data_IF_548348731747
#
_entry.id   IF_548348731747
#
_cell.length_a   1.000
_cell.length_b   1.000
_cell.length_c   1.000
_cell.angle_alpha   90.00
_cell.angle_beta   90.00
_cell.angle_gamma   90.00
#
_symmetry.space_group_name_H-M   'P 1'
#
loop_
_entity.id
_entity.type
_entity.pdbx_description
1 polymer ?
#
# COMPACT_ATOMS: atom_id res chain seq x y z
N UNK A 1 22.69 6.21 -13.36
CA UNK A 1 21.30 6.41 -12.68
C UNK A 1 21.38 5.18 -11.79
N UNK A 2 20.87 4.99 -10.51
CA UNK A 2 20.97 4.46 -9.77
C UNK A 2 19.21 3.79 -8.92
N UNK A 3 18.77 2.76 -8.53
CA UNK A 3 17.46 2.28 -8.25
C UNK A 3 17.15 3.31 -7.25
N UNK A 4 17.93 3.31 -6.32
CA UNK A 4 18.03 4.54 -4.98
C UNK A 4 17.74 5.69 -5.50
N UNK A 5 18.51 6.54 -6.47
CA UNK A 5 17.81 7.65 -7.05
C UNK A 5 16.21 8.02 -7.86
N UNK A 6 16.13 6.53 -7.96
CA UNK A 6 14.63 6.17 -8.97
C UNK A 6 13.98 6.53 -7.58
N UNK A 7 14.13 5.98 -6.83
CA UNK A 7 12.79 5.55 -5.68
C UNK A 7 12.86 6.90 -5.03
N UNK A 8 13.82 7.66 -4.67
CA UNK A 8 13.52 8.90 -4.10
C UNK A 8 13.13 9.84 -4.57
N UNK A 9 13.46 10.17 -6.36
CA UNK A 9 12.54 10.71 -7.34
C UNK A 9 11.05 10.50 -7.37
N UNK A 10 10.69 9.30 -7.42
CA UNK A 10 9.40 9.19 -6.84
C UNK A 10 9.06 9.25 -5.46
N UNK A 11 9.24 9.84 -4.49
CA UNK A 11 9.21 9.99 -3.54
C UNK A 11 8.93 9.08 -2.34
N UNK A 12 9.10 7.79 -2.89
CA UNK A 12 9.33 6.57 -2.15
C UNK A 12 10.41 5.81 -1.05
N UNK A 13 11.53 7.14 -0.96
CA UNK A 13 12.67 6.93 -0.20
C UNK A 13 12.67 8.41 0.28
N UNK A 14 13.21 8.58 1.53
CA UNK A 14 13.68 10.01 1.99
C UNK A 14 15.38 9.70 2.29
N UNK A 15 16.14 10.64 1.56
CA UNK A 15 17.33 10.34 1.72
C UNK A 15 18.35 11.33 3.12
N UNK A 16 18.77 11.19 3.41
CA UNK A 16 19.86 12.23 4.33
C UNK A 16 21.36 12.01 4.10
N UNK A 17 22.12 12.88 4.56
CA UNK A 17 23.52 12.68 4.01
C UNK A 17 24.12 12.55 5.57
N UNK A 18 24.80 11.60 5.99
CA UNK A 18 25.16 10.83 7.23
C UNK A 18 26.77 11.27 7.00
N UNK A 19 27.80 11.99 7.60
CA UNK A 19 29.04 12.02 7.36
C UNK A 19 29.30 12.53 5.32
N UNK A 20 29.76 11.62 5.29
CA UNK A 20 29.80 11.32 3.30
C UNK A 20 29.07 10.41 2.86
N UNK A 21 28.38 9.59 3.56
CA UNK A 21 27.60 8.55 2.25
C UNK A 21 26.34 9.55 2.85
N UNK A 22 25.59 8.72 1.46
CA UNK A 22 23.90 9.16 1.74
C UNK A 22 23.30 7.72 2.23
N UNK A 23 22.16 7.87 3.36
CA UNK A 23 21.32 7.21 3.62
C UNK A 23 20.05 7.56 3.10
N UNK A 24 19.47 5.99 2.55
CA UNK A 24 18.27 5.99 2.14
C UNK A 24 17.59 5.39 3.64
N UNK A 25 16.03 5.79 3.79
CA UNK A 25 14.94 5.20 4.51
C UNK A 25 13.77 5.13 3.79
N UNK A 26 12.68 4.39 3.73
CA UNK A 26 11.40 3.98 2.96
C UNK A 26 10.50 5.03 3.60
N UNK A 27 9.80 5.70 3.04
CA UNK A 27 8.97 6.67 3.03
C UNK A 27 7.27 6.07 4.02
N UNK A 28 7.49 4.69 3.43
CA UNK A 28 6.47 3.76 3.44
C UNK A 28 6.56 2.18 4.16
N UNK A 29 6.16 2.07 5.35
CA UNK A 29 6.23 0.54 6.09
C UNK A 29 5.99 -0.44 4.73
N UNK A 30 5.95 -2.16 4.74
CA UNK A 30 5.83 -2.91 3.53
C UNK A 30 4.50 -3.36 3.52
N UNK A 31 4.05 -2.68 4.21
CA UNK A 31 2.12 -3.08 3.94
C UNK A 31 1.88 -1.56 3.49
N UNK A 32 2.15 -0.39 3.97
CA UNK A 32 1.67 0.37 3.13
C UNK A 32 1.84 0.70 1.90
N UNK A 33 2.77 0.14 1.70
CA UNK A 33 3.04 -0.16 0.15
C UNK A 33 2.61 -0.89 -0.97
N UNK A 34 1.99 -2.38 0.19
CA UNK A 34 1.49 -3.40 -0.22
C UNK A 34 -0.06 -2.86 -1.01
N UNK A 35 -0.30 -2.30 0.10
CA UNK A 35 -1.94 -1.36 0.10
C UNK A 35 -1.94 -0.55 -1.16
N UNK A 36 -0.53 0.62 -1.37
CA UNK A 36 -0.99 1.36 -2.54
C UNK A 36 -0.79 0.65 -3.89
N UNK A 37 -0.27 -0.44 -3.63
CA UNK A 37 -0.31 -1.52 -4.85
C UNK A 37 -1.48 -1.97 -5.25
N UNK A 38 -2.35 -2.57 -4.38
CA UNK A 38 -3.77 -2.61 -4.49
C UNK A 38 -4.91 -1.73 -4.65
N UNK A 39 -4.30 -0.57 -4.25
CA UNK A 39 -5.15 0.84 -4.67
C UNK A 39 -4.80 1.19 -5.95
N UNK A 40 -3.95 0.85 -6.80
CA UNK A 40 -3.35 1.39 -8.03
C UNK A 40 -3.47 0.24 -9.04
N UNK A 41 -4.01 -0.81 -8.77
CA UNK A 41 -4.40 -2.30 -9.43
C UNK A 41 -5.96 -1.89 -9.30
N UNK A 42 -6.48 -1.42 -8.66
CA UNK A 42 -8.35 -1.00 -8.50
C UNK A 42 -8.20 0.35 -9.43
N UNK A 43 -7.71 0.93 -9.77
CA UNK A 43 -7.64 2.21 -10.90
C UNK A 43 -7.35 1.96 -11.80
N UNK A 44 -6.87 0.80 -12.24
CA UNK A 44 -6.79 0.24 -13.85
C UNK A 44 -8.33 -0.03 -14.51
N UNK A 45 -9.00 -0.77 -13.68
CA UNK A 45 -10.17 -1.54 -13.97
C UNK A 45 -11.28 -0.21 -14.37
N UNK A 46 -12.37 -0.26 -15.11
CA UNK A 46 -13.34 0.26 -15.45
C UNK A 46 -14.41 0.62 -14.54
N UNK A 47 -14.52 -0.49 -13.95
CA UNK A 47 -15.68 -0.66 -12.85
C UNK A 47 -14.65 -1.42 -11.29
N UNK A 48 -14.64 -0.47 -10.43
CA UNK A 48 -13.72 -0.55 -9.19
C UNK A 48 -14.43 -1.41 -8.13
N UNK A 49 -16.36 -1.67 -8.38
CA UNK A 49 -16.84 -2.50 -7.53
C UNK A 49 -16.99 -4.40 -8.26
N UNK A 50 -16.61 -4.44 -9.66
CA UNK A 50 -16.27 -5.70 -10.13
C UNK A 50 -14.69 -6.41 -9.92
N UNK A 51 -13.99 -5.13 -9.80
CA UNK A 51 -12.53 -5.43 -9.32
C UNK A 51 -12.42 -5.54 -8.02
N UNK A 52 -12.61 -5.48 -6.62
CA UNK A 52 -13.43 -5.97 -5.98
C UNK A 52 -14.00 -7.56 -5.26
N UNK A 53 -15.15 -7.19 -6.20
CA UNK A 53 -15.83 -8.27 -6.13
C UNK A 53 -14.94 -9.84 -6.57
N UNK A 54 -14.36 -9.86 -7.91
CA UNK A 54 -13.03 -10.64 -8.37
C UNK A 54 -12.32 -10.59 -7.53
N UNK A 55 -11.68 -9.86 -6.52
CA UNK A 55 -10.90 -9.87 -5.54
C UNK A 55 -11.06 -10.50 -4.50
N UNK A 56 -12.26 -10.73 -3.63
CA UNK A 56 -12.87 -11.43 -2.51
C UNK A 56 -13.12 -12.62 -3.32
N UNK A 57 -13.22 -13.00 -3.99
CA UNK A 57 -13.73 -14.46 -4.89
C UNK A 57 -12.01 -15.21 -5.10
N UNK A 58 -11.35 -14.34 -5.27
CA UNK A 58 -9.83 -15.11 -5.60
C UNK A 58 -8.76 -15.10 -4.35
N UNK A 59 -9.32 -14.73 -3.10
CA UNK A 59 -8.43 -14.56 -2.04
C UNK A 59 -9.08 -15.88 -0.90
N UNK A 60 -8.18 -16.02 0.24
CA UNK A 60 -8.17 -17.05 1.09
C UNK A 60 -9.56 -16.14 2.34
N UNK A 61 -9.97 -17.61 2.68
CA UNK A 61 -11.37 -17.51 3.35
C UNK A 61 -10.65 -16.64 4.69
N UNK A 62 -9.29 -16.56 4.86
CA UNK A 62 -8.84 -16.43 6.19
C UNK A 62 -8.19 -14.67 6.22
N UNK A 63 -8.30 -14.33 4.99
CA UNK A 63 -7.76 -12.75 4.29
C UNK A 63 -9.19 -12.29 3.81
N UNK A 64 -10.23 -13.02 3.74
CA UNK A 64 -11.79 -12.07 3.85
C UNK A 64 -11.91 -11.76 5.15
N UNK A 65 -11.81 -13.14 5.91
CA UNK A 65 -11.89 -12.96 7.48
C UNK A 65 -11.13 -11.59 8.06
N UNK A 66 -9.95 -11.47 7.78
CA UNK A 66 -8.79 -10.24 8.34
C UNK A 66 -9.52 -9.21 7.52
N UNK A 67 -10.30 -9.05 6.13
CA UNK A 67 -10.92 -7.79 5.89
C UNK A 67 -11.69 -6.85 6.24
N UNK A 68 -12.93 -8.52 6.62
CA UNK A 68 -14.12 -8.16 7.77
C UNK A 68 -13.61 -7.60 8.52
N UNK A 69 -12.59 -7.64 9.10
CA UNK A 69 -11.96 -7.11 10.64
C UNK A 69 -11.77 -5.70 10.58
N UNK A 70 -11.11 -5.78 9.67
CA UNK A 70 -10.28 -4.02 9.45
C UNK A 70 -11.11 -3.07 9.52
N UNK A 71 -12.13 -3.89 8.46
CA UNK A 71 -13.76 -2.96 7.61
C UNK A 71 -14.19 -2.47 9.30
N UNK A 72 -14.65 -3.96 10.13
CA UNK A 72 -15.24 -3.24 11.08
C UNK A 72 -14.77 -2.30 12.43
N UNK A 73 -13.13 -2.87 12.28
CA UNK A 73 -12.33 -1.11 13.00
C UNK A 73 -12.65 -0.10 12.93
N UNK A 74 -12.23 -0.03 11.20
CA UNK A 74 -12.92 1.11 10.41
C UNK A 74 -13.56 2.25 10.89
N UNK A 75 -15.13 1.40 11.14
CA UNK A 75 -16.36 1.58 11.20
C UNK A 75 -16.57 2.00 12.45
N UNK A 76 -15.79 1.42 13.54
CA UNK A 76 -15.98 2.08 14.79
C UNK A 76 -15.12 3.47 15.32
N UNK A 77 -13.94 3.58 14.29
CA UNK A 77 -12.72 4.40 14.45
C UNK A 77 -13.51 5.82 14.07
N UNK A 78 -14.13 5.99 12.74
CA UNK A 78 -15.38 6.93 12.31
C UNK A 78 -16.21 6.99 12.99
N UNK A 79 -17.21 6.38 14.14
CA UNK A 79 -18.35 6.98 14.96
C UNK A 79 -17.50 7.65 16.09
N UNK A 80 -16.62 7.42 16.60
CA UNK A 80 -15.94 8.13 17.24
C UNK A 80 -14.82 9.31 17.63
#
# INVERSE_FOLDING_TARGET
MTVTNILYTKGWLLRGMQGRAWLYAPVRSREAYAAALMEDGLGEGKDRSTALRHFVENVSQEEVAALRRALRNMDRQTKS
#
